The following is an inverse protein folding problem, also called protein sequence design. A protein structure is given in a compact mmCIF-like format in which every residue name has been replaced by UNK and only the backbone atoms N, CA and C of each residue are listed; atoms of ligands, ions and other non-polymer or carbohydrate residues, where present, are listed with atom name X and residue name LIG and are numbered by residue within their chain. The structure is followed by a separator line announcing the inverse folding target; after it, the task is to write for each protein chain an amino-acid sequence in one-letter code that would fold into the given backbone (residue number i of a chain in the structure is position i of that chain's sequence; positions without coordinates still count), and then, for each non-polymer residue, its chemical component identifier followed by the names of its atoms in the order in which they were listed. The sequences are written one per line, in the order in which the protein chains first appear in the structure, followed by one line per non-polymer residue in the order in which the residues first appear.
data_IF_027389111734
#
_entry.id   IF_027389111734
#
_cell.length_a   1.000
_cell.length_b   1.000
_cell.length_c   1.000
_cell.angle_alpha   90.00
_cell.angle_beta   90.00
_cell.angle_gamma   90.00
#
_symmetry.space_group_name_H-M   'P 1'
#
loop_
_entity.id
_entity.type
_entity.pdbx_description
1 polymer ?
#
# COMPACT_ATOMS: atom_id res chain seq x y z
N UNK A 1 41.92 73.99 -5.88
CA UNK A 1 42.30 73.90 -7.25
C UNK A 1 42.41 72.69 -7.86
N UNK A 2 41.17 73.14 -8.75
CA UNK A 2 40.96 71.58 -9.97
C UNK A 2 41.82 70.27 -9.60
N UNK A 3 41.55 69.56 -9.94
CA UNK A 3 40.92 68.45 -10.71
C UNK A 3 40.97 67.24 -11.32
N UNK A 4 40.32 66.13 -11.07
CA UNK A 4 40.25 65.12 -12.46
C UNK A 4 42.13 64.42 -12.62
N UNK A 5 41.35 62.98 -12.60
CA UNK A 5 40.89 61.82 -12.72
C UNK A 5 41.60 60.76 -12.83
N UNK A 6 41.83 59.27 -12.93
CA UNK A 6 42.13 58.18 -13.83
C UNK A 6 41.17 56.65 -12.95
N UNK A 7 39.99 56.34 -13.54
CA UNK A 7 39.57 55.22 -13.18
C UNK A 7 40.36 53.57 -13.76
N UNK A 8 40.56 52.94 -12.92
CA UNK A 8 40.81 51.52 -13.34
C UNK A 8 39.54 50.54 -12.67
N UNK A 9 38.61 50.65 -13.49
CA UNK A 9 37.10 49.75 -13.01
C UNK A 9 37.48 48.33 -13.30
N UNK A 10 38.02 47.19 -12.03
CA UNK A 10 38.36 46.11 -12.47
C UNK A 10 36.34 45.28 -11.82
N UNK A 11 35.78 45.12 -12.86
CA UNK A 11 34.69 44.15 -13.28
C UNK A 11 34.88 42.56 -12.37
N UNK A 12 34.58 42.47 -11.33
CA UNK A 12 34.37 40.90 -10.83
C UNK A 12 33.25 40.81 -11.24
N UNK A 13 33.18 39.99 -12.12
CA UNK A 13 31.66 39.31 -12.28
C UNK A 13 31.44 38.10 -11.35
N UNK A 14 31.05 38.40 -9.98
CA UNK A 14 30.60 37.25 -9.38
C UNK A 14 29.67 36.35 -9.85
N UNK A 15 29.14 35.52 -10.58
CA UNK A 15 27.98 34.87 -11.26
C UNK A 15 28.07 33.42 -9.28
N UNK A 16 26.72 34.27 -8.82
CA UNK A 16 26.18 33.22 -8.05
C UNK A 16 25.36 32.84 -8.41
N UNK A 17 26.37 31.39 -8.91
CA UNK A 17 24.88 30.28 -8.67
C UNK A 17 24.81 29.57 -7.78
N UNK A 18 23.23 29.96 -8.21
CA UNK A 18 22.42 29.68 -6.79
C UNK A 18 22.18 28.09 -7.44
N UNK A 19 22.64 27.36 -6.74
CA UNK A 19 22.80 25.91 -6.32
C UNK A 19 21.64 25.63 -5.44
N UNK A 20 20.54 25.52 -5.99
CA UNK A 20 19.26 25.50 -5.40
C UNK A 20 19.53 23.40 -5.31
N UNK A 21 20.55 23.19 -3.61
CA UNK A 21 20.23 21.73 -3.78
C UNK A 21 19.60 21.85 -3.07
N UNK A 22 18.21 21.17 -3.66
CA UNK A 22 16.97 20.66 -2.52
C UNK A 22 17.64 19.60 -1.93
N UNK A 23 17.50 20.25 -0.35
CA UNK A 23 17.79 19.40 0.98
C UNK A 23 16.72 18.64 0.78
N UNK A 24 17.08 17.36 1.04
CA UNK A 24 15.87 16.49 1.16
C UNK A 24 15.32 16.43 2.60
N UNK A 25 13.63 16.80 2.70
CA UNK A 25 13.46 16.96 3.67
C UNK A 25 13.66 15.92 4.60
N UNK A 26 14.17 16.23 5.56
CA UNK A 26 14.66 15.32 6.81
C UNK A 26 13.22 14.98 7.64
N UNK A 27 13.02 13.95 8.32
CA UNK A 27 12.01 13.55 8.92
C UNK A 27 10.66 13.87 8.52
N UNK A 28 9.90 12.79 7.40
CA UNK A 28 8.42 13.03 7.21
C UNK A 28 8.27 12.06 7.73
N UNK A 29 7.69 12.16 8.90
CA UNK A 29 7.06 11.36 9.71
C UNK A 29 5.22 10.62 8.99
N UNK A 30 5.06 9.65 8.14
CA UNK A 30 4.32 9.67 7.14
C UNK A 30 3.08 9.17 7.29
N UNK A 31 3.02 8.30 8.19
CA UNK A 31 1.79 7.12 7.95
C UNK A 31 0.41 7.48 8.75
N UNK A 32 0.74 8.10 9.95
CA UNK A 32 -0.60 8.79 10.88
C UNK A 32 -0.39 9.80 11.66
N UNK A 33 -1.59 10.27 12.13
CA UNK A 33 -1.22 11.46 12.54
C UNK A 33 -0.46 11.64 13.95
N UNK A 34 -0.66 10.29 14.52
CA UNK A 34 -0.33 10.04 16.12
C UNK A 34 0.68 8.88 16.25
N UNK A 35 0.96 8.35 14.85
CA UNK A 35 2.25 7.17 14.67
C UNK A 35 2.86 7.34 13.73
N UNK A 36 4.08 7.16 14.26
CA UNK A 36 5.40 7.14 13.62
C UNK A 36 5.83 6.17 12.34
N UNK A 37 5.22 5.57 11.66
CA UNK A 37 5.80 4.58 10.94
C UNK A 37 6.71 5.26 10.14
N UNK A 38 8.58 4.88 9.76
CA UNK A 38 9.05 5.30 8.86
C UNK A 38 9.02 4.18 7.76
N UNK A 39 8.59 4.58 6.21
CA UNK A 39 8.12 3.83 5.58
C UNK A 39 9.87 3.19 4.49
N UNK A 40 10.46 3.97 5.21
CA UNK A 40 12.16 3.69 4.83
C UNK A 40 13.22 3.10 5.75
N UNK A 41 12.54 3.10 6.79
CA UNK A 41 13.51 2.22 7.68
C UNK A 41 12.25 1.37 9.09
N UNK A 42 12.39 0.01 8.59
CA UNK A 42 11.45 -0.91 9.39
C UNK A 42 11.87 -1.91 9.29
N UNK A 43 11.97 -2.79 10.46
CA UNK A 43 12.01 -4.22 10.75
C UNK A 43 11.55 -5.26 10.78
N UNK A 44 11.89 -6.59 10.42
CA UNK A 44 11.02 -7.86 9.82
C UNK A 44 11.37 -8.49 11.81
N UNK A 45 9.94 -8.75 12.26
CA UNK A 45 9.75 -9.09 13.44
C UNK A 45 8.92 -10.06 13.23
N UNK A 46 10.00 -11.50 13.55
CA UNK A 46 9.79 -12.77 13.07
C UNK A 46 9.11 -13.55 14.64
N UNK A 47 8.93 -13.01 15.79
CA UNK A 47 8.16 -12.89 16.79
C UNK A 47 7.91 -12.35 17.67
N UNK A 48 6.90 -12.08 18.52
CA UNK A 48 7.06 -11.17 19.85
C UNK A 48 5.92 -11.16 20.28
N UNK A 49 5.72 -11.02 21.48
CA UNK A 49 4.19 -10.77 22.49
C UNK A 49 4.21 -9.71 22.81
N UNK A 50 2.63 -9.66 22.58
CA UNK A 50 1.85 -8.83 23.05
C UNK A 50 0.39 -8.29 23.90
N UNK A 51 0.88 -7.57 25.00
CA UNK A 51 -0.77 -7.45 26.03
C UNK A 51 -1.66 -7.90 25.86
N UNK A 52 -2.16 -6.61 24.29
CA UNK A 52 -3.72 -5.82 24.43
C UNK A 52 -3.72 -6.33 22.30
N UNK A 53 -2.98 -6.63 21.77
CA UNK A 53 -3.55 -6.66 20.38
C UNK A 53 -1.66 -6.57 19.82
N UNK A 54 -2.23 -7.46 18.82
CA UNK A 54 -1.46 -7.85 17.49
C UNK A 54 -1.95 -7.80 16.27
N UNK A 55 -1.17 -7.59 15.29
CA UNK A 55 -1.39 -7.42 13.81
C UNK A 55 -0.34 -8.38 13.47
N UNK A 56 -0.63 -9.64 12.28
CA UNK A 56 0.32 -10.12 11.53
C UNK A 56 0.18 -10.13 9.80
N UNK A 57 0.70 -9.96 9.23
CA UNK A 57 0.70 -9.87 7.14
C UNK A 57 1.66 -9.93 6.84
N UNK A 58 2.16 -9.91 5.47
CA UNK A 58 2.71 -10.66 4.67
C UNK A 58 4.30 -9.09 4.63
N UNK A 59 3.55 -8.41 5.09
CA UNK A 59 4.74 -7.33 4.75
C UNK A 59 5.16 -5.90 6.17
N UNK A 60 6.21 -5.79 6.57
CA UNK A 60 5.83 -5.33 8.04
C UNK A 60 4.97 -3.89 8.12
N UNK A 61 5.57 -3.43 7.26
CA UNK A 61 4.43 -1.65 6.86
C UNK A 61 3.05 -1.86 6.67
N UNK A 62 2.45 -3.09 6.56
CA UNK A 62 0.85 -3.64 6.45
C UNK A 62 1.03 -4.11 8.13
N UNK A 63 1.42 -4.63 8.39
CA UNK A 63 1.46 -5.05 10.06
C UNK A 63 1.59 -3.77 10.82
N UNK A 64 2.48 -2.91 10.60
CA UNK A 64 2.71 -1.62 11.36
C UNK A 64 1.91 -0.53 11.46
N UNK A 65 1.04 -0.89 10.17
CA UNK A 65 -0.38 0.17 9.91
C UNK A 65 -1.43 -0.29 10.36
N UNK A 66 -1.63 -2.08 10.20
CA UNK A 66 -3.03 -2.23 11.42
C UNK A 66 -2.77 -2.12 13.03
N UNK A 67 -1.42 -2.44 12.94
CA UNK A 67 -0.87 -2.23 14.48
C UNK A 67 -1.45 -0.59 15.17
N UNK A 68 -0.81 0.49 14.70
CA UNK A 68 -0.91 2.03 14.10
C UNK A 68 -2.40 2.00 14.55
N UNK A 69 -3.07 1.88 13.46
CA UNK A 69 -4.80 1.56 13.66
C UNK A 69 -5.40 1.40 15.12
N UNK A 70 -4.73 0.29 15.48
CA UNK A 70 -4.83 -0.30 16.69
C UNK A 70 -4.99 1.25 17.96
N UNK A 71 -3.66 1.20 17.57
CA UNK A 71 -2.95 2.21 18.45
C UNK A 71 -4.20 3.64 18.55
N UNK A 72 -4.73 3.87 17.86
CA UNK A 72 -5.80 4.93 17.41
C UNK A 72 -7.26 4.75 18.28
N UNK A 73 -7.45 3.70 18.40
CA UNK A 73 -8.67 3.33 19.20
C UNK A 73 -9.37 2.55 17.94
N UNK A 74 -9.22 2.20 16.46
CA UNK A 74 -9.57 1.24 16.04
C UNK A 74 -9.61 -0.50 16.57
N UNK A 75 -10.75 -1.29 16.41
CA UNK A 75 -11.11 -2.50 16.36
C UNK A 75 -10.24 -3.59 15.18
N UNK A 76 -10.56 -4.75 15.69
CA UNK A 76 -9.44 -5.57 14.69
C UNK A 76 -9.97 -5.54 13.04
N UNK A 77 -11.65 -5.31 13.07
CA UNK A 77 -11.80 -5.00 11.50
C UNK A 77 -11.34 -3.69 10.82
N UNK A 78 -11.51 -2.65 11.39
CA UNK A 78 -10.32 -1.25 11.40
C UNK A 78 -8.86 -1.48 11.22
N UNK A 79 -8.16 -2.63 11.37
CA UNK A 79 -7.10 -2.93 11.31
C UNK A 79 -6.51 -3.99 10.06
N UNK A 80 -7.77 -4.53 9.95
CA UNK A 80 -7.69 -5.35 9.02
C UNK A 80 -7.91 -4.92 7.40
N UNK A 81 -8.90 -3.98 7.93
CA UNK A 81 -8.95 -2.84 6.22
C UNK A 81 -7.87 -2.10 6.18
N UNK A 82 -7.50 -1.50 7.23
CA UNK A 82 -6.24 -0.89 6.67
C UNK A 82 -4.83 -1.63 6.63
N UNK A 83 -4.40 -2.52 6.99
CA UNK A 83 -3.87 -4.00 6.70
C UNK A 83 -3.68 -4.18 4.67
N UNK A 84 -5.13 -4.52 5.12
CA UNK A 84 -5.12 -4.98 3.44
C UNK A 84 -5.20 -3.90 2.40
N UNK A 85 -5.48 -2.54 2.70
CA UNK A 85 -5.18 -1.81 1.71
C UNK A 85 -3.77 -1.10 2.14
N UNK A 86 -2.73 -1.70 2.78
CA UNK A 86 -1.22 -0.89 2.81
C UNK A 86 -0.95 -2.09 2.11
N UNK A 87 -0.99 -3.56 2.35
CA UNK A 87 -0.65 -4.58 1.51
C UNK A 87 -1.04 -4.50 0.14
N UNK A 88 -2.27 -3.94 -0.56
CA UNK A 88 -2.93 -3.54 -1.94
C UNK A 88 -1.33 -2.43 -2.86
N UNK A 89 -0.36 -1.90 -1.51
CA UNK A 89 0.78 -0.82 -1.91
C UNK A 89 1.60 -1.89 -1.83
N UNK A 90 2.14 -1.86 -0.76
CA UNK A 90 3.49 -2.66 -0.14
C UNK A 90 3.94 -4.13 -0.72
N UNK A 91 2.88 -4.49 -1.10
CA UNK A 91 3.28 -6.43 -1.19
C UNK A 91 1.92 -6.77 -2.61
N UNK A 92 2.49 -5.70 -3.52
CA UNK A 92 1.99 -6.40 -5.05
C UNK A 92 1.61 -8.09 -5.91
N UNK A 93 2.30 -8.76 -5.20
CA UNK A 93 2.75 -9.43 -5.60
C UNK A 93 1.14 -11.09 -5.40
N UNK A 94 0.52 -10.27 -4.04
CA UNK A 94 -0.58 -10.84 -3.76
C UNK A 94 -1.65 -9.77 -2.76
N UNK A 95 -1.44 -8.95 -2.35
CA UNK A 95 -2.08 -7.42 -2.05
C UNK A 95 -2.74 -6.86 -3.22
N UNK A 96 -3.80 -6.53 -2.85
CA UNK A 96 -4.46 -5.86 -4.72
C UNK A 96 -5.75 -4.74 -4.07
N UNK A 97 -6.32 -4.34 -4.03
CA UNK A 97 -7.64 -4.02 -5.34
C UNK A 97 -8.24 -4.74 -6.35
N UNK A 98 -7.21 -5.27 -6.89
CA UNK A 98 -8.17 -5.76 -8.08
C UNK A 98 -8.21 -7.53 -8.27
N UNK A 99 -8.71 -8.25 -6.89
CA UNK A 99 -8.77 -9.13 -6.93
C UNK A 99 -9.90 -9.63 -6.02
N UNK A 100 -10.40 -10.67 -4.84
CA UNK A 100 -11.05 -11.06 -3.84
C UNK A 100 -10.22 -11.45 -3.07
N UNK A 101 -11.09 -12.26 -2.55
CA UNK A 101 -11.03 -13.30 -1.05
C UNK A 101 -11.88 -12.97 -0.27
N UNK A 102 -11.52 -13.42 1.48
CA UNK A 102 -12.88 -13.60 2.25
C UNK A 102 -12.08 -13.32 3.36
N UNK A 103 -13.35 -13.14 4.42
CA UNK A 103 -12.79 -12.36 5.71
C UNK A 103 -13.25 -13.59 7.20
N UNK A 104 -12.94 -13.79 7.64
CA UNK A 104 -13.48 -14.59 8.84
C UNK A 104 -13.06 -14.11 10.23
N UNK A 105 -14.04 -13.42 11.01
CA UNK A 105 -13.99 -12.85 11.89
C UNK A 105 -14.74 -13.24 13.25
N UNK A 106 -14.49 -12.97 14.55
CA UNK A 106 -14.92 -13.68 15.50
C UNK A 106 -15.26 -12.12 16.28
N UNK A 107 -16.66 -11.91 17.06
CA UNK A 107 -16.89 -10.55 17.32
C UNK A 107 -16.61 -10.70 18.67
N UNK A 108 -16.67 -9.71 20.50
CA UNK A 108 -16.17 -9.92 21.23
C UNK A 108 -17.61 -10.85 21.56
N UNK A 109 -19.10 -10.49 21.26
CA UNK A 109 -19.90 -11.20 21.47
C UNK A 109 -20.13 -12.81 21.26
N UNK A 110 -18.85 -13.33 20.32
CA UNK A 110 -18.78 -14.82 20.12
C UNK A 110 -19.37 -14.83 18.56
N UNK A 111 -20.09 -13.84 18.09
CA UNK A 111 -20.47 -14.07 16.73
C UNK A 111 -19.37 -14.34 15.48
N UNK A 112 -19.79 -15.28 14.74
CA UNK A 112 -18.73 -15.92 13.69
C UNK A 112 -19.74 -15.05 12.27
N UNK A 113 -18.54 -14.60 11.95
CA UNK A 113 -18.89 -13.44 10.73
C UNK A 113 -17.49 -14.25 9.32
N UNK A 114 -18.84 -14.48 8.42
CA UNK A 114 -17.91 -14.54 7.00
C UNK A 114 -18.23 -14.44 5.95
N UNK A 115 -17.42 -13.18 5.50
CA UNK A 115 -17.63 -12.56 4.02
C UNK A 115 -17.07 -13.17 3.12
N UNK A 116 -17.80 -14.02 1.63
CA UNK A 116 -17.15 -13.94 0.92
C UNK A 116 -17.62 -12.98 -0.48
N UNK A 117 -15.73 -11.97 -0.51
CA UNK A 117 -16.03 -11.39 -1.74
C UNK A 117 -14.81 -11.56 -2.99
N UNK A 118 -14.86 -13.01 -3.30
CA UNK A 118 -14.44 -13.94 -4.67
C UNK A 118 -14.62 -13.08 -5.63
N UNK A 119 -13.87 -12.73 -6.35
CA UNK A 119 -14.06 -12.40 -8.18
C UNK A 119 -15.47 -13.25 -8.34
N UNK A 120 -16.07 -12.75 -9.22
CA UNK A 120 -16.70 -13.65 -10.23
C UNK A 120 -16.60 -13.81 -11.47
N UNK A 121 -16.68 -14.59 -12.31
CA UNK A 121 -16.84 -14.83 -13.41
C UNK A 121 -17.94 -13.75 -14.20
N UNK A 122 -17.28 -13.08 -15.54
CA UNK A 122 -17.93 -11.80 -15.97
C UNK A 122 -19.21 -12.62 -16.37
N UNK A 123 -20.39 -11.55 -16.73
CA UNK A 123 -21.57 -11.84 -17.41
C UNK A 123 -21.32 -12.56 -18.90
N UNK A 124 -20.57 -12.28 -19.24
CA UNK A 124 -20.39 -13.07 -21.14
C UNK A 124 -19.11 -13.92 -20.72
N UNK A 125 -18.68 -14.28 -19.67
CA UNK A 125 -17.66 -15.66 -19.72
C UNK A 125 -18.59 -16.88 -19.65
N UNK A 126 -18.14 -17.58 -20.86
CA UNK A 126 -19.05 -19.12 -20.89
C UNK A 126 -17.58 -20.15 -20.86
N UNK A 127 -18.43 -21.60 -20.92
CA UNK A 127 -17.55 -22.78 -20.85
C UNK A 127 -16.21 -22.76 -21.44
N UNK A 128 -16.35 -22.81 -22.80
CA UNK A 128 -15.31 -22.52 -23.83
C UNK A 128 -14.54 -21.30 -23.79
N UNK A 129 -14.35 -20.30 -23.30
CA UNK A 129 -14.02 -19.59 -23.40
C UNK A 129 -11.84 -19.40 -23.57
N UNK A 130 -11.79 -20.35 -23.13
CA UNK A 130 -10.26 -20.88 -23.04
C UNK A 130 -9.86 -21.64 -23.96
N UNK A 131 -10.89 -22.62 -24.79
CA UNK A 131 -10.37 -23.50 -25.38
C UNK A 131 -10.41 -23.05 -26.95
N UNK A 132 -9.20 -23.93 -27.84
CA UNK A 132 -9.44 -23.57 -29.22
C UNK A 132 -10.66 -24.18 -29.86
N UNK A 133 -10.23 -24.22 -31.03
CA UNK A 133 -11.48 -25.17 -32.20
C UNK A 133 -11.54 -26.41 -32.01
N UNK A 134 -10.74 -27.15 -31.87
CA UNK A 134 -10.25 -28.59 -31.34
C UNK A 134 -10.92 -28.60 -30.01
N UNK A 135 -10.99 -28.00 -29.15
CA UNK A 135 -11.61 -28.66 -27.90
C UNK A 135 -10.07 -28.20 -26.84
N UNK A 136 -8.86 -28.14 -27.55
CA UNK A 136 -7.43 -28.47 -26.02
C UNK A 136 -7.73 -26.80 -25.92
N UNK A 137 -7.37 -26.93 -24.36
CA UNK A 137 -7.13 -25.73 -23.91
C UNK A 137 -5.89 -24.98 -24.42
N UNK A 138 -6.39 -23.68 -24.14
CA UNK A 138 -5.35 -22.67 -24.53
C UNK A 138 -4.73 -21.94 -23.22
N UNK A 139 -4.10 -22.54 -22.77
CA UNK A 139 -3.55 -22.58 -20.88
C UNK A 139 -3.41 -20.45 -20.51
N UNK A 140 -2.61 -19.85 -21.84
CA UNK A 140 -2.07 -18.59 -21.55
C UNK A 140 -3.47 -18.00 -21.10
N UNK A 141 -4.49 -17.96 -22.10
CA UNK A 141 -5.65 -17.22 -22.09
C UNK A 141 -6.26 -17.14 -20.89
N UNK A 142 -6.51 -18.10 -19.99
CA UNK A 142 -6.63 -18.03 -18.62
C UNK A 142 -5.61 -17.58 -16.90
N UNK A 143 -4.41 -17.29 -17.80
CA UNK A 143 -3.20 -16.71 -16.89
C UNK A 143 -2.82 -15.67 -17.30
N UNK A 144 -3.05 -15.19 -18.08
CA UNK A 144 -2.73 -13.79 -18.70
C UNK A 144 -3.15 -13.36 -19.44
N UNK A 145 -3.07 -11.33 -19.30
CA UNK A 145 -3.89 -10.62 -19.76
C UNK A 145 -5.52 -10.58 -19.40
N UNK A 146 -6.45 -9.68 -19.79
CA UNK A 146 -7.32 -9.41 -19.58
C UNK A 146 -8.75 -10.39 -19.11
N UNK A 147 -8.39 -11.27 -20.34
CA UNK A 147 -9.60 -12.47 -20.13
C UNK A 147 -9.42 -13.69 -18.83
N UNK A 148 -8.56 -13.89 -18.48
CA UNK A 148 -7.75 -14.26 -17.44
C UNK A 148 -8.31 -13.21 -16.01
N UNK A 149 -8.82 -12.27 -15.72
CA UNK A 149 -9.45 -11.73 -15.33
C UNK A 149 -10.82 -11.81 -14.42
N UNK A 150 -11.36 -12.23 -13.27
CA UNK A 150 -12.61 -12.11 -12.52
C UNK A 150 -13.21 -10.72 -12.33
N UNK A 151 -13.99 -10.37 -12.36
CA UNK A 151 -14.78 -9.35 -11.60
C UNK A 151 -14.64 -9.34 -9.95
N UNK A 152 -13.32 -8.05 -10.26
CA UNK A 152 -12.84 -7.87 -8.55
C UNK A 152 -14.02 -7.69 -7.61
N UNK A 153 -13.75 -8.14 -6.02
CA UNK A 153 -14.71 -8.53 -5.13
C UNK A 153 -14.07 -7.41 -3.99
N UNK A 154 -12.45 -6.96 -3.83
CA UNK A 154 -11.69 -6.76 -2.82
C UNK A 154 -12.53 -5.39 -2.15
N UNK A 155 -12.71 -4.28 -2.88
CA UNK A 155 -13.60 -3.13 -2.73
C UNK A 155 -14.85 -3.72 -1.92
N UNK A 156 -16.05 -4.05 -2.54
CA UNK A 156 -17.01 -4.30 -2.03
C UNK A 156 -17.22 -5.58 -0.80
N UNK A 157 -15.65 -5.89 -0.87
CA UNK A 157 -15.66 -7.07 0.65
C UNK A 157 -15.05 -5.69 2.28
N UNK A 158 -14.09 -5.02 2.12
CA UNK A 158 -14.13 -3.65 2.88
C UNK A 158 -15.87 -2.75 2.83
N UNK A 159 -16.19 -3.20 1.84
CA UNK A 159 -17.49 -1.98 2.10
C UNK A 159 -18.75 -2.80 3.38
N UNK A 160 -18.64 -3.92 2.77
CA UNK A 160 -19.25 -5.06 3.63
C UNK A 160 -18.99 -4.96 5.48
N UNK A 161 -17.80 -4.73 5.58
CA UNK A 161 -16.95 -4.77 6.56
C UNK A 161 -16.90 -3.32 7.25
N UNK A 162 -17.49 -2.43 6.84
CA UNK A 162 -17.62 -1.44 7.39
C UNK A 162 -18.25 -1.11 7.95
N UNK A 163 -19.65 -1.74 8.15
CA UNK A 163 -20.76 -1.75 9.79
C UNK A 163 -20.00 -2.67 10.33
N UNK A 164 -18.76 -2.89 10.60
CA UNK A 164 -18.32 -3.29 11.90
C UNK A 164 -16.96 -2.82 12.21
N UNK A 165 -16.76 -1.49 11.57
CA UNK A 165 -15.57 -0.70 11.64
C UNK A 165 -16.16 0.24 13.07
N UNK A 166 -15.01 0.90 13.27
CA UNK A 166 -15.02 2.19 14.00
C UNK A 166 -14.83 3.39 13.33
N UNK A 167 -13.77 3.48 12.98
CA UNK A 167 -13.21 4.69 12.17
C UNK A 167 -13.75 4.68 10.75
N UNK A 168 -13.77 5.95 10.53
CA UNK A 168 -13.97 5.91 8.80
C UNK A 168 -12.82 5.96 7.88
N UNK A 169 -13.74 5.48 7.40
CA UNK A 169 -12.41 4.50 5.86
C UNK A 169 -11.58 5.50 5.62
N UNK A 170 -11.94 6.57 5.38
CA UNK A 170 -11.02 7.71 5.11
C UNK A 170 -9.53 7.80 6.04
N UNK A 171 -9.59 7.04 7.31
CA UNK A 171 -8.67 7.21 8.25
C UNK A 171 -8.18 5.81 7.63
N UNK A 172 -8.80 4.71 7.52
CA UNK A 172 -8.41 3.51 7.40
C UNK A 172 -7.80 3.53 5.99
N UNK A 173 -8.01 3.87 5.03
CA UNK A 173 -7.12 4.59 3.75
C UNK A 173 -6.12 4.89 3.28
N UNK A 174 -6.35 6.20 4.31
CA UNK A 174 -4.76 7.09 4.21
C UNK A 174 -3.71 6.74 4.69
N UNK A 175 -3.02 5.54 5.16
CA UNK A 175 -1.90 5.33 5.12
C UNK A 175 -1.44 4.47 4.18
N UNK A 176 -2.51 3.80 3.15
CA UNK A 176 -2.05 3.08 2.28
C UNK A 176 -1.73 4.46 0.85
N UNK A 177 -2.79 5.37 0.74
CA UNK A 177 -2.66 6.82 0.08
C UNK A 177 -1.16 7.33 0.17
N UNK A 178 -0.60 7.52 1.73
CA UNK A 178 0.80 7.83 2.04
C UNK A 178 1.88 6.55 1.23
N UNK A 179 1.07 5.43 1.65
CA UNK A 179 2.80 4.55 0.78
C UNK A 179 2.69 4.94 -0.46
N UNK A 180 1.75 5.20 -1.05
CA UNK A 180 2.06 4.47 -2.73
C UNK A 180 1.93 6.26 -3.45
N UNK A 181 1.87 7.24 -2.55
CA UNK A 181 1.99 8.32 -2.84
C UNK A 181 3.82 9.06 -2.58
N UNK A 182 4.52 8.01 -1.49
CA UNK A 182 5.71 9.11 -1.09
C UNK A 182 6.36 7.96 -1.27
N UNK A 183 5.81 6.63 -1.67
CA UNK A 183 6.92 5.52 -1.73
C UNK A 183 7.92 4.89 -0.33
N UNK A 184 8.04 3.59 -0.43
CA UNK A 184 8.51 2.83 0.84
C UNK A 184 9.83 2.01 0.22
N UNK A 185 10.76 2.04 1.17
CA UNK A 185 12.17 0.89 0.87
C UNK A 185 11.63 -0.65 0.35
N UNK A 186 11.87 -1.24 -0.26
CA UNK A 186 11.61 -2.70 -1.14
C UNK A 186 12.26 -3.51 0.05
N UNK A 187 11.50 -4.71 0.46
CA UNK A 187 12.41 -5.41 1.26
C UNK A 187 13.75 -6.68 0.24
N UNK A 188 14.30 -6.91 0.52
CA UNK A 188 15.33 -7.83 -0.18
C UNK A 188 14.43 -8.64 -1.28
N UNK A 189 13.54 -9.67 -0.03
CA UNK A 189 12.77 -10.43 -1.20
C UNK A 189 12.03 -10.03 -2.14
N UNK A 190 10.91 -8.60 -2.25
CA UNK A 190 10.62 -8.11 -3.21
C UNK A 190 11.44 -7.77 -3.92
N UNK A 191 12.72 -7.36 -4.05
CA UNK A 191 13.94 -6.86 -4.87
C UNK A 191 14.57 -7.79 -5.91
N UNK A 192 14.67 -9.28 -4.88
CA UNK A 192 14.67 -10.59 -5.59
C UNK A 192 13.71 -10.79 -6.68
N UNK A 193 12.51 -11.02 -6.05
CA UNK A 193 11.22 -10.98 -7.01
C UNK A 193 11.00 -10.42 -8.30
N UNK A 194 11.15 -9.15 -8.14
CA UNK A 194 11.11 -8.22 -9.04
C UNK A 194 12.19 -8.63 -10.17
N UNK A 195 13.71 -8.43 -9.92
CA UNK A 195 14.30 -9.04 -10.97
C UNK A 195 14.85 -10.01 -11.71
N UNK A 196 14.02 -11.11 -10.21
CA UNK A 196 13.70 -12.41 -11.15
C UNK A 196 12.59 -12.73 -12.28
N UNK A 197 11.63 -12.03 -12.50
CA UNK A 197 9.79 -11.90 -13.25
C UNK A 197 10.42 -11.68 -14.36
#
# INVERSE_FOLDING_TARGET
MHQFFRYSFIIISLVLSIQVVAQPEKNKRLICATCTINPYKYVQVKSDTFQKASVSSAHPLASLVGAAIMKQGGNAFDAAIATQLALAVVYPGAGNIGGGGFLLARTHQQQLIALDYREKAPARAHRDMYLDKDGNAIEQLSKLGHLAAGVPGTIAGIDATLPYAKLPLKILIQPAIDLAKYGFVLTEREANNLNDS
#
